data_IF_658597133732
#
_entry.id   IF_658597133732
#
_cell.length_a   1.000
_cell.length_b   1.000
_cell.length_c   1.000
_cell.angle_alpha   90.00
_cell.angle_beta   90.00
_cell.angle_gamma   90.00
#
_symmetry.space_group_name_H-M   'P 1'
#
loop_
_entity.id
_entity.type
_entity.pdbx_description
1 polymer ?
#
# COMPACT_ATOMS: atom_id res chain seq x y z
N UNK A 1 12.51 -6.59 7.98
CA UNK A 1 12.73 -8.02 7.46
C UNK A 1 11.81 -8.83 8.64
N UNK A 2 10.59 -9.47 8.63
CA UNK A 2 10.47 -9.78 9.62
C UNK A 2 9.98 -11.64 9.27
N UNK A 3 11.47 -11.87 10.27
CA UNK A 3 11.83 -13.22 10.93
C UNK A 3 11.48 -14.13 11.85
N UNK A 4 9.62 -14.93 11.61
CA UNK A 4 9.04 -15.51 12.51
C UNK A 4 9.34 -17.03 13.06
N UNK A 5 10.34 -16.85 13.67
CA UNK A 5 10.52 -18.33 14.39
C UNK A 5 11.00 -17.92 15.82
N UNK A 6 9.89 -18.47 16.71
CA UNK A 6 10.46 -18.49 18.27
C UNK A 6 10.84 -17.20 18.67
N UNK A 7 10.90 -16.28 18.00
CA UNK A 7 11.00 -14.34 18.66
C UNK A 7 10.19 -13.96 19.50
N UNK A 8 10.42 -13.93 20.92
CA UNK A 8 9.17 -12.48 21.21
C UNK A 8 9.44 -11.42 19.95
N UNK A 9 8.34 -10.81 19.90
CA UNK A 9 8.17 -9.75 18.46
C UNK A 9 8.84 -7.97 19.55
N UNK A 10 9.57 -7.69 20.15
CA UNK A 10 10.30 -6.85 20.24
C UNK A 10 10.28 -5.53 19.34
N UNK A 11 9.15 -4.45 19.84
CA UNK A 11 8.95 -3.18 19.13
C UNK A 11 9.61 -2.43 19.00
N UNK A 12 10.80 -2.37 17.42
CA UNK A 12 11.65 -1.46 17.49
C UNK A 12 11.27 -0.06 17.01
N UNK A 13 11.55 1.12 17.73
CA UNK A 13 10.79 1.92 17.16
C UNK A 13 9.69 2.98 17.80
N UNK A 14 9.20 4.29 16.83
CA UNK A 14 7.74 3.94 17.47
C UNK A 14 6.55 3.69 16.63
N UNK A 15 7.05 2.39 15.92
CA UNK A 15 5.99 1.17 15.08
C UNK A 15 5.95 2.21 13.93
N UNK A 16 5.13 1.14 12.91
CA UNK A 16 4.61 1.54 11.78
C UNK A 16 3.49 2.78 11.72
N UNK A 17 3.68 3.80 11.03
CA UNK A 17 2.61 4.72 10.90
C UNK A 17 1.67 4.68 10.32
N UNK A 18 0.20 4.79 10.27
CA UNK A 18 -0.36 5.32 9.05
C UNK A 18 -0.41 6.33 8.44
N UNK A 19 -1.22 6.68 7.21
CA UNK A 19 -1.61 7.85 7.01
C UNK A 19 -3.19 8.11 7.26
N UNK A 20 -3.34 9.14 7.91
CA UNK A 20 -5.10 9.28 7.27
C UNK A 20 -5.49 9.22 5.90
N UNK A 21 -6.80 8.35 5.47
CA UNK A 21 -7.00 8.24 3.96
C UNK A 21 -7.56 9.56 3.18
N UNK A 22 -7.89 10.77 4.51
CA UNK A 22 -8.11 11.84 3.99
C UNK A 22 -7.03 12.76 3.39
N UNK A 23 -6.08 12.01 3.65
CA UNK A 23 -4.59 13.11 3.38
C UNK A 23 -4.36 12.40 2.12
N UNK A 24 -4.60 11.37 1.40
CA UNK A 24 -4.55 11.09 0.57
C UNK A 24 -4.78 11.87 -0.63
N UNK A 25 -3.97 12.58 -1.51
CA UNK A 25 -4.34 12.99 -3.07
C UNK A 25 -3.35 12.29 -4.32
N UNK A 26 -4.46 12.05 -5.26
CA UNK A 26 -3.16 11.87 -6.32
C UNK A 26 -1.75 12.59 -6.92
N UNK A 27 -1.49 12.35 -7.46
CA UNK A 27 0.08 13.02 -7.50
C UNK A 27 0.85 12.48 -6.12
N UNK A 28 0.75 11.89 -5.02
CA UNK A 28 1.77 11.60 -4.06
C UNK A 28 2.64 10.61 -4.45
N UNK A 29 3.73 11.03 -4.17
CA UNK A 29 4.36 9.43 -4.43
C UNK A 29 4.88 8.55 -3.36
N UNK A 30 4.54 7.28 -4.29
CA UNK A 30 4.25 6.25 -3.17
C UNK A 30 5.28 5.03 -3.72
N UNK A 31 5.67 3.97 -2.67
CA UNK A 31 6.70 2.89 -3.33
C UNK A 31 6.00 1.84 -1.69
N UNK A 32 5.75 0.55 -3.39
CA UNK A 32 5.65 -0.96 -2.56
C UNK A 32 6.69 -1.60 -2.52
N UNK A 33 6.24 -2.08 -1.21
CA UNK A 33 7.65 -2.87 -0.55
C UNK A 33 6.78 -4.29 -0.53
N UNK A 34 7.16 -5.18 -1.36
CA UNK A 34 6.54 -6.67 -1.45
C UNK A 34 7.39 -7.72 -2.06
N UNK A 35 6.95 -8.88 -2.16
CA UNK A 35 8.01 -9.85 -2.36
C UNK A 35 7.22 -10.82 -3.57
N UNK A 36 7.59 -10.25 -4.52
CA UNK A 36 7.16 -10.62 -5.55
C UNK A 36 7.54 -12.01 -6.54
N UNK A 37 6.26 -13.16 -6.71
CA UNK A 37 6.95 -14.32 -7.17
C UNK A 37 7.57 -14.92 -5.60
N UNK A 38 7.86 -15.06 -4.25
CA UNK A 38 8.46 -15.40 -3.10
C UNK A 38 8.12 -16.79 -2.66
N UNK A 39 6.20 -16.51 -2.68
CA UNK A 39 6.03 -18.08 -2.73
C UNK A 39 6.52 -19.00 -3.40
N UNK A 40 7.29 -18.87 -4.26
CA UNK A 40 8.16 -19.87 -5.53
C UNK A 40 9.39 -20.11 -5.05
N UNK A 41 10.14 -19.14 -4.96
CA UNK A 41 11.37 -19.56 -4.17
C UNK A 41 11.94 -18.13 -3.51
N UNK A 42 11.92 -18.02 -2.36
CA UNK A 42 12.57 -16.80 -1.58
C UNK A 42 14.05 -16.45 -1.53
N UNK A 43 14.67 -17.75 -1.87
CA UNK A 43 16.39 -18.27 -2.35
C UNK A 43 16.64 -16.87 -4.20
N UNK A 44 16.06 -17.06 -4.89
CA UNK A 44 15.82 -16.42 -5.82
C UNK A 44 14.87 -15.21 -6.35
N UNK A 45 14.01 -15.04 -5.25
CA UNK A 45 12.75 -13.74 -5.55
C UNK A 45 13.11 -12.90 -4.25
N UNK A 46 13.95 -12.05 -4.23
CA UNK A 46 13.96 -10.87 -3.43
C UNK A 46 12.89 -10.58 -3.31
N UNK A 47 12.62 -9.55 -1.75
CA UNK A 47 11.93 -8.55 -1.72
C UNK A 47 12.57 -7.45 -2.75
N UNK A 48 11.19 -6.58 -3.04
CA UNK A 48 11.14 -5.31 -4.23
C UNK A 48 10.48 -4.46 -3.60
N UNK A 49 11.12 -3.12 -4.25
CA UNK A 49 10.93 -1.84 -3.80
C UNK A 49 10.70 -1.42 -4.79
N UNK A 50 9.11 -1.39 -5.10
CA UNK A 50 8.64 -0.48 -6.38
C UNK A 50 8.39 0.81 -6.62
N UNK A 51 8.33 2.08 -7.28
CA UNK A 51 8.35 3.23 -7.01
C UNK A 51 6.71 3.72 -8.29
N UNK A 52 6.19 4.77 -7.49
CA UNK A 52 5.00 5.36 -8.77
C UNK A 52 4.51 6.77 -7.70
N UNK A 53 3.31 6.91 -8.32
CA UNK A 53 2.58 8.07 -7.90
C UNK A 53 1.19 7.57 -7.42
N UNK A 54 0.60 8.25 -6.63
CA UNK A 54 -0.91 7.71 -7.31
C UNK A 54 -1.71 8.13 -8.16
N UNK A 55 -2.53 7.39 -8.99
CA UNK A 55 -2.22 7.90 -10.68
C UNK A 55 -3.86 8.37 -10.11
N UNK A 56 -4.76 7.41 -9.20
CA UNK A 56 -6.19 7.78 -9.13
C UNK A 56 -6.23 7.23 -7.31
N UNK A 57 -7.86 7.66 -6.80
CA UNK A 57 -8.21 7.75 -6.08
C UNK A 57 -9.93 7.49 -6.25
N UNK A 58 -10.19 6.00 -5.75
CA UNK A 58 -11.69 5.93 -5.77
C UNK A 58 -12.35 5.61 -4.49
N UNK A 59 -13.35 5.73 -4.34
CA UNK A 59 -14.63 5.91 -3.32
C UNK A 59 -15.51 4.58 -3.47
N UNK A 60 -15.94 3.98 -3.39
CA UNK A 60 -16.74 3.25 -3.25
C UNK A 60 -18.01 3.29 -3.54
N UNK A 61 -19.19 3.09 -4.39
CA UNK A 61 -20.42 3.74 -4.86
C UNK A 61 -21.18 2.51 -3.99
N UNK A 62 -21.24 3.00 -2.79
CA UNK A 62 -22.63 2.13 -2.31
C UNK A 62 -23.87 2.57 -2.06
N UNK A 63 -23.90 3.96 -3.26
CA UNK A 63 -25.49 4.21 -3.68
C UNK A 63 -25.06 4.55 -5.35
N UNK A 64 -26.06 4.05 -5.91
CA UNK A 64 -26.15 4.25 -7.53
C UNK A 64 -26.58 5.88 -7.36
N UNK A 65 -25.88 7.12 -6.45
CA UNK A 65 -27.31 8.47 -7.23
C UNK A 65 -25.55 9.38 -7.26
N UNK A 66 -24.66 9.17 -7.25
CA UNK A 66 -23.30 10.03 -7.38
C UNK A 66 -22.45 9.91 -8.62
N UNK A 67 -23.03 10.19 -9.97
CA UNK A 67 -22.18 10.12 -10.47
C UNK A 67 -20.74 11.29 -10.38
N UNK A 68 -19.87 10.85 -10.46
CA UNK A 68 -18.30 11.86 -10.38
C UNK A 68 -18.70 13.22 -9.36
N UNK A 69 -18.08 12.41 -7.97
CA UNK A 69 -17.89 13.38 -7.04
C UNK A 69 -16.99 13.09 -6.22
N UNK A 70 -15.48 14.16 -5.75
CA UNK A 70 -14.86 14.35 -4.90
C UNK A 70 -15.53 14.54 -3.43
N UNK A 71 -16.13 13.33 -3.00
CA UNK A 71 -16.44 13.32 -1.83
C UNK A 71 -15.35 13.72 -0.61
N UNK A 72 -15.14 14.76 0.01
CA UNK A 72 -14.02 14.62 1.04
C UNK A 72 -14.01 14.04 2.37
N UNK A 73 -15.43 13.40 2.34
CA UNK A 73 -16.11 12.84 3.82
C UNK A 73 -16.13 11.20 3.49
N UNK A 74 -16.21 10.85 2.34
CA UNK A 74 -16.14 9.44 2.44
C UNK A 74 -15.21 8.59 2.31
N UNK A 75 -14.31 7.56 3.67
CA UNK A 75 -13.44 6.68 3.12
C UNK A 75 -12.89 6.45 1.86
N UNK A 76 -11.94 6.37 1.27
CA UNK A 76 -11.43 5.97 0.16
C UNK A 76 -10.96 4.71 -0.13
N UNK A 77 -11.53 4.05 -0.10
CA UNK A 77 -11.13 2.60 0.08
C UNK A 77 -10.20 1.84 -1.08
N UNK A 78 -9.97 2.68 -2.23
CA UNK A 78 -9.15 1.94 -3.21
C UNK A 78 -8.03 3.44 -3.69
N UNK A 79 -6.65 2.81 -3.91
CA UNK A 79 -5.48 3.57 -4.38
C UNK A 79 -5.04 3.11 -5.49
N UNK A 80 -5.25 3.48 -6.62
CA UNK A 80 -4.41 3.18 -8.07
C UNK A 80 -3.21 3.99 -8.45
N UNK A 81 -2.24 3.07 -8.78
CA UNK A 81 -0.79 3.55 -8.36
C UNK A 81 -0.32 3.05 -9.90
N UNK A 82 1.03 3.80 -10.45
CA UNK A 82 1.36 2.99 -11.37
C UNK A 82 2.79 2.81 -10.96
N UNK A 83 3.03 2.16 -9.77
CA UNK A 83 3.89 1.53 -9.11
C UNK A 83 3.87 0.17 -9.61
N UNK A 84 4.62 -0.58 -9.87
CA UNK A 84 4.56 -2.10 -10.58
C UNK A 84 4.22 -2.94 -9.75
N UNK A 85 3.12 -3.67 -9.94
CA UNK A 85 2.49 -4.95 -9.05
C UNK A 85 2.72 -6.09 -10.16
N UNK A 86 3.43 -6.64 -9.24
CA UNK A 86 3.76 -8.21 -10.22
C UNK A 86 3.45 -9.31 -9.06
N UNK A 87 2.63 -10.36 -9.71
CA UNK A 87 2.49 -11.73 -8.98
C UNK A 87 2.91 -12.06 -7.83
N UNK A 88 2.82 -12.00 -6.74
CA UNK A 88 3.06 -12.92 -5.16
C UNK A 88 3.38 -11.05 -4.54
N UNK A 89 2.60 -9.94 -5.74
CA UNK A 89 2.94 -8.31 -4.61
C UNK A 89 1.82 -8.48 -3.35
N UNK A 90 0.56 -9.33 -3.87
CA UNK A 90 -0.46 -9.21 -3.10
C UNK A 90 -0.30 -9.44 -1.50
N UNK A 91 -0.33 -8.17 -0.49
CA UNK A 91 -0.62 -8.08 0.66
C UNK A 91 0.82 -7.36 1.01
N UNK A 92 1.82 -7.18 -0.10
CA UNK A 92 2.38 -6.12 -0.09
C UNK A 92 2.41 -4.55 0.75
N UNK A 93 3.12 -3.88 1.53
CA UNK A 93 2.50 -2.41 2.39
C UNK A 93 2.86 -1.03 1.19
N UNK A 94 2.19 -0.51 1.02
CA UNK A 94 1.64 0.77 -0.04
C UNK A 94 2.03 2.10 1.20
N UNK A 95 3.47 2.81 0.75
CA UNK A 95 4.08 4.34 1.65
C UNK A 95 4.26 4.65 0.80
N UNK A 96 3.57 6.23 1.89
CA UNK A 96 4.05 7.39 0.91
C UNK A 96 5.84 7.59 1.37
N UNK A 97 6.68 7.92 0.15
CA UNK A 97 8.27 8.02 -0.09
C UNK A 97 8.88 9.08 1.12
N UNK A 98 8.22 9.99 1.36
CA UNK A 98 8.94 11.04 2.10
C UNK A 98 8.20 10.84 3.85
N UNK A 99 7.67 10.43 3.82
CA UNK A 99 7.22 10.07 4.66
C UNK A 99 7.18 8.41 5.98
N UNK A 100 7.76 7.60 4.58
CA UNK A 100 7.24 6.01 5.24
C UNK A 100 5.97 5.77 6.20
N UNK A 101 5.14 6.60 5.81
CA UNK A 101 3.91 6.39 6.55
C UNK A 101 3.10 5.17 5.80
N UNK A 102 2.52 4.18 6.52
CA UNK A 102 1.38 3.01 5.65
C UNK A 102 0.11 4.12 5.05
N UNK A 103 -0.37 3.80 3.81
CA UNK A 103 -1.80 3.96 2.83
C UNK A 103 -2.48 2.54 2.70
N UNK A 104 -1.95 1.40 2.60
CA UNK A 104 -2.65 0.28 2.12
C UNK A 104 -1.75 -0.69 1.90
N UNK A 105 -2.21 -1.52 1.57
CA UNK A 105 -1.45 -2.64 0.94
C UNK A 105 -2.15 -3.46 -0.57
N UNK A 106 -0.92 -3.75 -1.63
CA UNK A 106 -1.79 -4.08 -2.71
C UNK A 106 -2.61 -5.33 -2.53
N UNK A 107 -3.98 -4.99 -3.68
CA UNK A 107 -4.49 -6.02 -3.33
C UNK A 107 -4.59 -7.48 -4.67
N UNK A 108 -5.20 -8.36 -4.20
CA UNK A 108 -4.82 -9.47 -5.38
C UNK A 108 -6.43 -9.50 -6.33
#
# INVERSE_FOLDING_TARGET
LIQVKGGVLKRYGSGLQWLDPKCLARGMDVSIVSSPYGALSEEIFANSISSGIISNLLTPVSDSSVASGFSETSPRDLVLTDARCYPGSEGGGVFVRNTNKLIGVVAG
#
